data_IF_168571472896
#
_entry.id   IF_168571472896
#
_cell.length_a   1.000
_cell.length_b   1.000
_cell.length_c   1.000
_cell.angle_alpha   90.00
_cell.angle_beta   90.00
_cell.angle_gamma   90.00
#
_symmetry.space_group_name_H-M   'P 1'
#
loop_
_entity.id
_entity.type
_entity.pdbx_description
1 polymer ?
#
# COMPACT_ATOMS: atom_id res chain seq x y z
N UNK A 1 -2.44 0.81 16.68
CA UNK A 1 -2.92 -0.31 16.48
C UNK A 1 -2.42 -1.09 15.26
N UNK A 2 -2.68 -0.75 13.98
CA UNK A 2 -1.81 -0.44 12.41
C UNK A 2 -0.50 -1.02 12.71
N UNK A 3 0.33 -0.06 12.82
CA UNK A 3 2.07 0.07 13.38
C UNK A 3 2.29 -1.24 13.84
N UNK A 4 1.50 -1.86 15.14
CA UNK A 4 1.99 -2.71 16.00
C UNK A 4 1.51 -4.26 15.29
N UNK A 5 0.54 -4.34 14.43
CA UNK A 5 -0.05 -5.30 13.54
C UNK A 5 1.48 -5.54 12.36
N UNK A 6 1.33 -5.03 11.93
CA UNK A 6 2.15 -4.34 10.66
C UNK A 6 3.88 -4.81 11.04
N UNK A 7 4.02 -4.72 12.38
CA UNK A 7 5.78 -5.27 13.15
C UNK A 7 5.52 -6.81 13.33
N UNK A 8 4.48 -6.99 14.66
CA UNK A 8 3.98 -8.86 14.65
C UNK A 8 3.68 -9.32 13.70
N UNK A 9 2.95 -9.18 12.49
CA UNK A 9 2.78 -10.21 11.50
C UNK A 9 3.37 -9.23 10.14
N UNK A 10 3.90 -10.34 9.53
CA UNK A 10 3.92 -10.36 7.83
C UNK A 10 3.36 -10.19 7.07
N UNK A 11 2.16 -9.53 6.60
CA UNK A 11 1.52 -9.69 6.03
C UNK A 11 1.78 -9.97 4.41
N UNK A 12 0.54 -10.48 3.71
CA UNK A 12 0.59 -10.97 2.31
C UNK A 12 0.76 -9.48 1.20
N UNK A 13 0.07 -9.06 1.97
CA UNK A 13 0.08 -7.74 1.23
C UNK A 13 -0.70 -6.54 2.14
N UNK A 14 -0.48 -4.93 2.00
CA UNK A 14 -1.11 -4.20 2.66
C UNK A 14 -1.52 -2.92 1.69
N UNK A 15 -3.28 -2.84 2.24
CA UNK A 15 -4.10 -1.71 1.70
C UNK A 15 -3.85 -0.60 2.37
N UNK A 16 -3.43 0.52 2.43
CA UNK A 16 -3.32 1.55 2.50
C UNK A 16 -4.85 2.36 2.26
N UNK A 17 -5.30 2.74 3.03
CA UNK A 17 -6.92 4.20 2.65
C UNK A 17 -5.80 5.47 3.24
N UNK A 18 -5.59 6.24 2.05
CA UNK A 18 -5.06 7.30 2.10
C UNK A 18 -6.54 8.43 2.71
N UNK A 19 -7.63 7.97 2.86
CA UNK A 19 -8.55 8.85 3.12
C UNK A 19 -9.24 10.23 2.09
N UNK A 20 -9.60 11.38 2.80
CA UNK A 20 -9.86 12.17 1.87
C UNK A 20 -8.38 13.23 1.34
N UNK A 21 -7.75 13.25 1.81
CA UNK A 21 -5.97 14.38 1.62
C UNK A 21 -5.23 13.25 1.18
N UNK A 22 -5.34 11.81 0.76
CA UNK A 22 -4.34 10.72 0.71
C UNK A 22 -2.81 10.87 1.81
N UNK A 23 -3.58 11.43 3.09
CA UNK A 23 -2.51 11.10 4.07
C UNK A 23 -2.70 10.39 5.33
N UNK A 24 -3.82 10.22 5.36
CA UNK A 24 -4.26 9.50 6.72
C UNK A 24 -2.99 8.17 7.09
N UNK A 25 -2.73 7.61 6.19
CA UNK A 25 -1.23 6.39 6.46
C UNK A 25 -0.09 6.69 5.87
N UNK A 26 0.41 8.35 6.30
CA UNK A 26 1.82 8.56 6.10
C UNK A 26 2.09 7.96 7.26
N UNK A 27 1.99 8.22 8.32
CA UNK A 27 2.41 7.34 10.02
C UNK A 27 2.99 5.79 9.52
N UNK A 28 2.19 5.20 8.92
CA UNK A 28 2.98 3.70 8.72
C UNK A 28 3.47 3.90 7.68
N UNK A 29 3.99 4.62 6.81
CA UNK A 29 5.04 4.75 5.43
C UNK A 29 6.52 4.13 6.10
N UNK A 30 6.90 5.45 6.98
CA UNK A 30 8.12 4.88 7.52
C UNK A 30 8.28 2.90 8.19
N UNK A 31 7.27 2.59 8.91
CA UNK A 31 6.94 1.26 9.48
C UNK A 31 6.84 0.68 7.82
N UNK A 32 6.32 0.62 6.84
CA UNK A 32 6.38 -0.17 6.03
C UNK A 32 7.96 -0.22 5.05
N UNK A 33 8.02 0.81 4.97
CA UNK A 33 9.34 0.76 4.46
C UNK A 33 10.54 0.21 5.56
N UNK A 34 10.69 0.74 6.49
CA UNK A 34 11.51 -0.33 7.94
C UNK A 34 11.37 -1.94 7.68
N UNK A 35 10.46 -2.39 7.22
CA UNK A 35 10.04 -3.41 7.06
C UNK A 35 10.37 -4.11 5.68
N UNK A 36 10.39 -3.66 4.71
CA UNK A 36 10.70 -3.81 3.30
C UNK A 36 12.11 -4.10 3.10
N UNK A 37 12.58 -2.77 3.41
CA UNK A 37 14.27 -3.15 4.03
C UNK A 37 14.78 -4.43 4.57
N UNK A 38 13.88 -4.47 5.77
CA UNK A 38 14.46 -5.53 6.82
C UNK A 38 14.56 -6.85 5.94
N UNK A 39 13.21 -7.18 5.23
CA UNK A 39 13.26 -8.26 4.51
C UNK A 39 13.97 -8.80 3.11
N UNK A 40 14.87 -7.21 2.62
CA UNK A 40 15.87 -7.40 1.53
C UNK A 40 14.62 -7.88 -0.04
N UNK A 41 13.34 -7.63 0.23
CA UNK A 41 12.58 -7.63 -0.69
C UNK A 41 11.77 -6.88 -0.70
N UNK A 42 10.77 -6.04 -2.09
CA UNK A 42 9.92 -5.09 -1.95
C UNK A 42 8.53 -5.96 -1.41
N UNK A 43 8.76 -6.56 -0.27
CA UNK A 43 7.60 -7.70 0.43
C UNK A 43 7.28 -6.50 1.73
N UNK A 44 5.89 -6.68 2.31
CA UNK A 44 4.60 -6.91 1.41
C UNK A 44 4.68 -6.06 0.12
N UNK A 45 4.00 -6.49 -0.57
CA UNK A 45 3.19 -5.31 -1.80
C UNK A 45 2.50 -4.55 -0.72
N UNK A 46 2.16 -3.50 -1.29
CA UNK A 46 1.66 -2.15 -0.76
C UNK A 46 0.48 -1.39 -2.01
N UNK A 47 -0.68 -1.43 -1.75
CA UNK A 47 -1.59 -0.83 -2.56
C UNK A 47 -2.20 0.61 -2.11
N UNK A 48 -2.57 1.50 -2.21
CA UNK A 48 -2.80 2.76 -1.96
C UNK A 48 -3.83 3.22 -2.58
N UNK A 49 -4.85 3.63 -1.84
CA UNK A 49 -6.09 3.92 -1.95
C UNK A 49 -6.71 5.20 -2.15
N UNK A 50 -6.70 6.03 -3.47
CA UNK A 50 -6.43 7.14 -3.62
C UNK A 50 -7.58 8.05 -3.68
N UNK A 51 -7.93 9.43 -3.58
CA UNK A 51 -9.46 10.27 -4.50
C UNK A 51 -8.70 10.45 -5.54
N UNK A 52 -7.25 10.32 -6.14
CA UNK A 52 -6.71 10.83 -7.12
C UNK A 52 -6.34 9.56 -8.31
N UNK A 53 -6.43 9.79 -9.45
CA UNK A 53 -5.73 8.50 -10.41
C UNK A 53 -3.87 9.14 -10.61
N UNK A 54 -3.35 8.90 -9.72
CA UNK A 54 -2.37 9.36 -9.40
C UNK A 54 -0.90 7.82 -9.49
N UNK A 55 -0.10 7.76 -9.98
CA UNK A 55 0.69 6.87 -9.47
C UNK A 55 1.67 6.76 -8.38
N UNK A 56 2.65 5.93 -7.76
CA UNK A 56 3.59 5.57 -7.09
C UNK A 56 4.96 6.93 -7.14
N UNK A 57 5.35 6.64 -8.38
CA UNK A 57 6.23 7.78 -9.12
C UNK A 57 5.86 9.77 -8.64
N UNK A 58 4.52 9.59 -9.10
CA UNK A 58 3.72 10.93 -9.48
C UNK A 58 3.63 11.28 -8.04
N UNK A 59 3.50 10.69 -6.49
CA UNK A 59 3.46 10.93 -5.39
C UNK A 59 4.69 10.90 -4.82
N UNK A 60 6.28 10.19 -5.71
CA UNK A 60 7.13 10.30 -4.90
C UNK A 60 7.29 8.89 -4.05
N UNK A 61 5.94 8.27 -3.81
CA UNK A 61 6.07 6.81 -3.32
C UNK A 61 6.76 5.40 -3.83
N UNK A 62 6.98 5.48 -5.06
CA UNK A 62 7.76 4.21 -4.98
C UNK A 62 8.05 3.38 -5.00
N UNK A 63 8.93 4.06 -3.70
CA UNK A 63 9.91 2.94 -2.60
C UNK A 63 8.73 2.39 -1.84
N UNK A 64 7.91 2.96 -1.40
CA UNK A 64 6.80 1.73 -0.72
C UNK A 64 5.66 1.72 -0.93
N UNK A 65 5.22 2.21 -1.92
CA UNK A 65 3.56 2.22 -2.63
C UNK A 65 4.04 1.59 -3.73
N UNK A 66 3.29 -0.07 -4.28
CA UNK A 66 3.64 -0.30 -5.71
C UNK A 66 2.81 -0.25 -6.51
N UNK A 67 1.21 0.43 -6.25
CA UNK A 67 0.15 0.63 -6.75
C UNK A 67 -0.49 1.22 -6.49
N UNK A 68 -1.51 2.27 -6.92
CA UNK A 68 -2.42 3.10 -6.43
C UNK A 68 -3.62 2.69 -6.93
N UNK A 69 -4.68 2.68 -6.28
CA UNK A 69 -6.27 2.46 -6.72
C UNK A 69 -7.28 3.68 -6.51
N UNK A 70 -7.50 4.71 -7.27
CA UNK A 70 -7.95 5.98 -7.06
C UNK A 70 -9.61 4.97 -6.70
N UNK A 71 -10.28 6.33 -5.99
CA UNK A 71 -11.71 5.97 -5.50
C UNK A 71 -12.65 6.42 -6.77
N UNK A 72 -13.90 5.88 -6.85
CA UNK A 72 -14.81 4.96 -5.73
C UNK A 72 -13.84 3.18 -5.97
N UNK A 73 -13.69 2.65 -4.93
CA UNK A 73 -13.27 1.52 -4.52
C UNK A 73 -14.27 0.25 -4.68
N UNK A 74 -14.18 -0.18 -6.34
CA UNK A 74 -15.17 -1.07 -6.30
C UNK A 74 -14.17 -2.73 -6.29
N UNK A 75 -14.90 -3.77 -6.12
CA UNK A 75 -14.39 -4.95 -6.46
C UNK A 75 -13.38 -5.15 -7.21
N UNK A 76 -14.10 -4.89 -8.23
CA UNK A 76 -13.88 -5.37 -9.67
C UNK A 76 -12.31 -4.14 -10.61
N UNK A 77 -12.16 -3.17 -9.54
CA UNK A 77 -11.40 -2.65 -9.74
C UNK A 77 -9.81 -2.82 -8.90
N UNK A 78 -10.35 -3.28 -7.37
CA UNK A 78 -9.72 -3.87 -6.47
C UNK A 78 -8.79 -5.09 -6.40
N UNK A 79 -10.27 -6.03 -6.95
CA UNK A 79 -9.83 -7.43 -6.68
C UNK A 79 -8.71 -7.80 -7.73
N UNK A 80 -8.70 -7.43 -9.06
CA UNK A 80 -7.45 -8.16 -10.09
C UNK A 80 -6.05 -7.21 -9.34
N UNK A 81 -6.04 -5.85 -8.79
CA UNK A 81 -5.08 -5.64 -8.29
C UNK A 81 -4.65 -6.56 -7.49
N UNK A 82 -5.21 -6.89 -6.45
CA UNK A 82 -4.38 -7.63 -5.19
C UNK A 82 -3.88 -9.33 -6.03
N UNK A 83 -5.04 -9.81 -6.49
CA UNK A 83 -4.77 -10.85 -7.72
C UNK A 83 -3.42 -10.81 -8.10
N UNK A 84 -3.04 -9.78 -8.80
CA UNK A 84 -1.48 -9.53 -9.63
C UNK A 84 -0.64 -9.62 -8.76
N UNK A 85 -0.68 -8.77 -7.48
CA UNK A 85 0.83 -8.61 -6.40
C UNK A 85 0.25 -9.49 -5.57
N UNK A 86 -0.57 -10.19 -5.28
CA UNK A 86 -0.44 -11.24 -4.55
C UNK A 86 0.26 -13.15 -5.07
N UNK A 87 -0.30 -12.87 -6.83
CA UNK A 87 0.41 -14.36 -7.05
C UNK A 87 -0.18 -14.93 -7.51
N UNK A 88 -2.11 -14.38 -7.55
CA UNK A 88 -3.18 -15.53 -7.10
C UNK A 88 -4.21 -15.03 -8.74
#
# INVERSE_FOLDING_TARGET
>A
MAVKTLRSLIPGAVVLDGGPDNKDCDTLMSSIDTLRRATGKALPPVILLSTKNDTPESLGLAHVVDVVVAKPITPERLQPVIDRLTGR
#
